data_IF_794311270523
#
_entry.id   IF_794311270523
#
_cell.length_a   1.000
_cell.length_b   1.000
_cell.length_c   1.000
_cell.angle_alpha   90.00
_cell.angle_beta   90.00
_cell.angle_gamma   90.00
#
_symmetry.space_group_name_H-M   'P 1'
#
loop_
_entity.id
_entity.type
_entity.pdbx_description
1 polymer ?
#
# COMPACT_ATOMS: atom_id res chain seq x y z
N UNK A 1 20.86 13.46 -3.40
CA UNK A 1 21.25 11.62 -3.40
C UNK A 1 19.52 11.72 -2.89
N UNK A 2 18.90 11.01 -4.01
CA UNK A 2 17.33 10.40 -3.33
C UNK A 2 17.01 9.72 -2.89
N UNK A 3 16.21 9.57 -1.36
CA UNK A 3 16.29 8.41 -0.67
C UNK A 3 15.04 7.64 -0.99
N UNK A 4 15.07 6.84 -1.73
CA UNK A 4 13.88 5.65 -2.36
C UNK A 4 13.18 4.85 -1.20
N UNK A 5 13.86 4.57 0.01
CA UNK A 5 12.93 4.28 1.17
C UNK A 5 12.81 4.95 2.15
N UNK A 6 12.10 6.35 1.74
CA UNK A 6 11.17 7.30 2.30
C UNK A 6 10.01 6.61 1.89
N UNK A 7 9.21 7.00 3.03
CA UNK A 7 7.98 6.85 2.93
C UNK A 7 8.04 5.29 2.97
N UNK A 8 8.57 4.45 3.00
CA UNK A 8 8.09 3.08 2.93
C UNK A 8 8.17 2.52 4.24
N UNK A 9 7.21 2.03 4.71
CA UNK A 9 6.65 1.31 6.17
C UNK A 9 5.89 -0.18 6.15
N UNK A 10 5.84 -0.43 7.46
CA UNK A 10 5.21 -2.00 7.26
C UNK A 10 4.02 -1.67 8.30
N UNK A 11 2.89 -2.68 8.40
CA UNK A 11 1.80 -2.37 9.63
C UNK A 11 1.74 -4.39 9.38
N UNK A 12 0.89 -4.46 10.71
CA UNK A 12 0.27 -6.05 11.32
C UNK A 12 -0.90 -5.64 11.21
N UNK A 13 -1.88 -6.67 10.63
CA UNK A 13 -2.69 -6.99 10.30
C UNK A 13 -3.42 -8.39 10.98
N UNK A 14 -4.45 -8.00 11.89
CA UNK A 14 -5.16 -9.60 13.04
C UNK A 14 -6.34 -9.79 12.41
N UNK A 15 -6.73 -10.98 11.90
CA UNK A 15 -8.15 -11.08 11.18
C UNK A 15 -8.38 -12.65 12.24
N UNK A 16 -9.20 -13.20 12.62
CA UNK A 16 -9.96 -14.92 12.73
C UNK A 16 -8.41 -15.68 13.30
N UNK A 17 -7.46 -14.97 14.04
CA UNK A 17 -6.43 -15.32 14.68
C UNK A 17 -5.37 -15.69 13.77
N UNK A 18 -5.53 -15.03 12.66
CA UNK A 18 -4.18 -15.21 11.43
C UNK A 18 -3.44 -13.93 11.51
N UNK A 19 -1.93 -13.66 11.87
CA UNK A 19 -1.30 -12.56 11.65
C UNK A 19 -0.90 -12.23 10.26
N UNK A 20 -1.61 -11.19 9.58
CA UNK A 20 -0.28 -11.10 8.60
C UNK A 20 -0.01 -9.66 8.42
N UNK A 21 1.31 -9.68 7.60
CA UNK A 21 2.02 -8.40 7.88
C UNK A 21 2.11 -7.90 6.02
N UNK A 22 2.45 -6.44 6.00
CA UNK A 22 1.80 -5.99 5.08
C UNK A 22 3.11 -5.01 4.89
N UNK A 23 4.14 -4.81 3.91
CA UNK A 23 4.99 -3.33 3.51
C UNK A 23 4.57 -2.85 2.55
N UNK A 24 4.05 -1.51 2.54
CA UNK A 24 3.60 -0.31 1.88
C UNK A 24 5.02 1.10 1.13
N UNK A 25 5.01 0.29 -0.53
CA UNK A 25 5.86 1.13 -0.80
C UNK A 25 5.08 2.19 -1.96
N UNK A 26 5.72 3.24 -1.50
CA UNK A 26 4.75 4.42 -2.23
C UNK A 26 5.41 4.23 -3.98
N UNK A 27 4.34 4.86 -4.75
CA UNK A 27 5.03 4.81 -6.44
C UNK A 27 5.55 6.05 -6.35
N UNK A 28 6.92 5.77 -7.11
CA UNK A 28 7.27 7.35 -7.46
C UNK A 28 7.96 7.56 -9.26
N UNK A 29 7.91 8.48 -9.45
CA UNK A 29 8.31 8.80 -10.95
C UNK A 29 9.46 9.17 -11.12
N UNK A 30 10.59 8.72 -11.74
CA UNK A 30 11.65 8.84 -12.11
C UNK A 30 12.14 9.43 -12.73
N UNK A 31 11.57 10.43 -13.78
CA UNK A 31 11.73 10.98 -15.12
C UNK A 31 12.21 12.54 -14.40
N UNK A 32 12.76 12.71 -13.11
CA UNK A 32 12.91 13.87 -12.76
C UNK A 32 14.14 13.83 -11.41
N UNK A 33 15.05 14.79 -11.42
CA UNK A 33 15.52 15.05 -10.59
C UNK A 33 15.12 14.99 -9.22
N UNK A 34 13.81 14.97 -8.97
CA UNK A 34 12.88 15.27 -7.88
C UNK A 34 11.69 13.99 -7.27
N UNK A 35 12.00 13.76 -6.16
CA UNK A 35 11.09 12.38 -5.39
C UNK A 35 9.47 12.74 -4.87
N UNK A 36 8.88 12.87 -6.82
CA UNK A 36 7.67 12.96 -6.49
C UNK A 36 6.66 11.14 -6.24
N UNK A 37 5.85 11.72 -5.30
CA UNK A 37 5.21 9.91 -4.72
C UNK A 37 4.01 10.47 -5.93
N UNK A 38 3.33 9.61 -6.59
CA UNK A 38 2.20 9.24 -6.93
C UNK A 38 0.91 8.75 -5.46
N UNK A 39 -0.20 9.14 -6.41
CA UNK A 39 -1.39 8.04 -5.40
C UNK A 39 -1.73 7.02 -5.61
N UNK A 40 -0.51 6.27 -6.15
CA UNK A 40 -0.60 4.83 -6.43
C UNK A 40 0.46 3.92 -5.34
N UNK A 41 0.29 3.18 -4.24
CA UNK A 41 0.87 2.47 -3.27
C UNK A 41 1.23 0.97 -4.07
N UNK A 42 2.74 0.43 -4.09
CA UNK A 42 2.45 -1.28 -4.11
C UNK A 42 2.49 -1.40 -2.46
N UNK A 43 1.86 -2.78 -2.58
CA UNK A 43 1.78 -3.39 -1.23
C UNK A 43 2.11 -4.81 -1.17
N UNK A 44 3.03 -4.95 -0.21
CA UNK A 44 3.47 -6.67 -0.25
C UNK A 44 3.18 -7.31 1.06
N UNK A 45 2.00 -8.24 0.82
CA UNK A 45 1.23 -8.84 2.34
C UNK A 45 1.97 -10.01 1.54
N UNK A 46 1.94 -10.45 3.10
CA UNK A 46 2.72 -12.01 3.50
C UNK A 46 1.26 -12.66 4.29
N UNK A 47 1.05 -13.37 3.44
CA UNK A 47 -0.19 -14.33 4.01
C UNK A 47 0.03 -15.36 4.56
N UNK A 48 -0.29 -16.50 5.72
CA UNK A 48 0.29 -17.81 6.10
C UNK A 48 -0.24 -18.56 4.86
N UNK A 49 -1.21 -18.66 4.56
CA UNK A 49 -1.86 -19.49 3.03
C UNK A 49 -0.96 -19.84 2.35
N UNK A 50 -1.10 -18.47 1.84
CA UNK A 50 -0.92 -18.06 0.22
C UNK A 50 0.57 -17.43 -0.11
N UNK A 51 1.22 -17.19 1.11
CA UNK A 51 2.64 -16.61 0.63
C UNK A 51 2.75 -14.78 0.71
N UNK A 52 3.98 -14.73 -0.22
CA UNK A 52 3.86 -13.25 -0.55
C UNK A 52 3.12 -12.71 -1.84
N UNK A 53 2.16 -11.73 -1.74
CA UNK A 53 0.88 -11.16 -2.59
C UNK A 53 1.43 -9.51 -2.62
N UNK A 54 2.01 -9.52 -3.82
CA UNK A 54 2.48 -8.10 -4.27
C UNK A 54 1.19 -7.87 -4.74
N UNK A 55 0.41 -6.64 -4.53
CA UNK A 55 -0.50 -5.77 -5.48
C UNK A 55 -0.45 -4.03 -5.04
N UNK A 56 -1.10 -3.84 -6.27
CA UNK A 56 -1.42 -2.11 -6.38
C UNK A 56 -2.62 -1.80 -5.45
N UNK A 57 -2.71 -0.53 -5.13
CA UNK A 57 -3.41 0.22 -4.61
C UNK A 57 -3.39 1.60 -4.97
N UNK A 58 -4.82 2.02 -5.12
CA UNK A 58 -4.55 3.80 -5.29
C UNK A 58 -5.84 4.26 -4.90
N UNK A 59 -5.81 5.35 -4.53
CA UNK A 59 -7.01 6.38 -3.96
C UNK A 59 -8.54 6.65 -5.48
N UNK A 60 -9.60 6.38 -5.18
CA UNK A 60 -10.32 6.54 -6.46
C UNK A 60 -10.91 8.11 -5.53
N UNK A 61 -10.57 8.97 -6.00
CA UNK A 61 -11.17 9.99 -5.64
C UNK A 61 -12.86 10.82 -5.67
N UNK A 62 -12.83 9.75 -6.51
CA UNK A 62 -14.37 10.21 -7.17
C UNK A 62 -15.49 9.12 -6.00
N UNK A 63 -14.96 7.95 -6.00
CA UNK A 63 -15.54 6.88 -5.07
C UNK A 63 -15.03 6.78 -3.26
N UNK A 64 -14.14 7.80 -3.29
CA UNK A 64 -13.42 7.97 -1.78
C UNK A 64 -13.39 6.56 -1.33
N UNK A 65 -12.50 6.12 -2.18
CA UNK A 65 -12.10 4.03 -1.79
C UNK A 65 -11.24 3.58 -2.22
N UNK A 66 -10.29 3.31 -1.43
CA UNK A 66 -9.41 2.68 -2.01
C UNK A 66 -9.80 1.14 -3.33
N UNK A 67 -9.09 1.42 -4.31
CA UNK A 67 -8.99 0.21 -5.27
C UNK A 67 -8.39 0.16 -5.61
N UNK A 68 -8.16 -1.88 -5.94
CA UNK A 68 -6.50 -2.33 -6.31
C UNK A 68 -6.90 -1.80 -8.21
N UNK A 69 -5.49 -2.03 -8.56
CA UNK A 69 -5.18 -2.01 -9.89
C UNK A 69 -5.85 -2.63 -10.40
N UNK A 70 -7.05 -1.87 -11.98
CA UNK A 70 -7.70 -3.43 -12.77
C UNK A 70 -6.92 -4.37 -13.64
N UNK A 71 -5.11 -4.10 -13.72
CA UNK A 71 -4.82 -5.24 -14.09
C UNK A 71 -3.66 -6.41 -13.30
N UNK A 72 -4.19 -6.16 -11.64
CA UNK A 72 -3.56 -6.87 -10.94
C UNK A 72 -4.43 -8.22 -10.54
N UNK A 73 -3.80 -9.60 -11.34
CA UNK A 73 -3.64 -10.92 -11.01
C UNK A 73 -4.31 -11.34 -10.07
N UNK A 74 -3.93 -10.88 -8.47
CA UNK A 74 -4.13 -11.46 -6.98
C UNK A 74 -5.62 -10.68 -6.79
N UNK A 75 -6.97 -11.48 -6.60
CA UNK A 75 -7.90 -11.39 -6.34
C UNK A 75 -7.69 -10.89 -4.65
N UNK A 76 -7.38 -9.95 -3.91
CA UNK A 76 -7.36 -9.50 -2.59
C UNK A 76 -8.85 -9.10 -2.30
N UNK A 77 -9.40 -9.83 -1.01
CA UNK A 77 -10.76 -9.64 -0.18
C UNK A 77 -10.48 -8.11 0.50
N UNK A 78 -11.84 -7.46 0.03
CA UNK A 78 -11.91 -5.72 -0.15
C UNK A 78 -11.60 -5.38 1.71
N UNK A 79 -11.95 -6.44 2.57
CA UNK A 79 -11.27 -5.79 3.63
C UNK A 79 -10.02 -5.58 4.22
N UNK A 80 -9.22 -6.48 3.51
CA UNK A 80 -7.64 -6.14 3.91
C UNK A 80 -7.39 -5.11 2.71
N UNK A 81 -7.41 -5.02 1.78
CA UNK A 81 -7.73 -3.74 0.73
C UNK A 81 -7.73 -2.64 1.00
N UNK A 82 -9.10 -1.95 1.92
CA UNK A 82 -9.89 -1.31 2.53
C UNK A 82 -8.78 -0.94 4.21
N UNK A 83 -7.98 -1.90 4.77
CA UNK A 83 -7.07 -1.60 5.56
C UNK A 83 -6.36 -1.06 5.32
N UNK A 84 -5.03 -1.38 4.25
CA UNK A 84 -4.19 -1.22 3.42
C UNK A 84 -4.53 0.18 3.48
N UNK A 85 -5.82 0.64 2.78
CA UNK A 85 -6.16 2.13 2.83
C UNK A 85 -5.88 3.17 3.86
N UNK A 86 -6.34 2.49 4.72
CA UNK A 86 -6.23 2.88 6.29
C UNK A 86 -5.03 3.50 6.40
N UNK A 87 -4.33 2.30 6.56
CA UNK A 87 -2.78 2.56 7.45
C UNK A 87 -2.03 3.48 6.11
N UNK A 88 -2.31 3.15 4.91
CA UNK A 88 -1.37 4.89 3.91
C UNK A 88 -1.91 6.13 4.82
N UNK A 89 -3.28 6.11 4.55
CA UNK A 89 -3.47 7.22 5.51
C UNK A 89 -3.13 7.57 6.81
N UNK A 90 -2.90 7.03 7.68
CA UNK A 90 -2.73 6.97 8.93
C UNK A 90 -0.90 7.49 8.49
N UNK A 91 0.01 6.79 7.91
CA UNK A 91 1.30 6.97 7.55
C UNK A 91 1.64 8.42 6.63
N UNK A 92 0.41 8.52 6.00
CA UNK A 92 1.14 10.21 5.40
C UNK A 92 0.87 11.02 6.69
N UNK A 93 0.20 10.88 7.79
CA UNK A 93 0.27 12.36 8.60
C UNK A 93 1.03 11.82 9.30
N UNK A 94 1.55 10.57 9.95
CA UNK A 94 3.17 11.19 10.66
C UNK A 94 4.24 11.82 9.84
N UNK A 95 4.25 11.87 8.96
CA UNK A 95 5.27 13.04 7.94
C UNK A 95 4.84 13.85 7.89
N UNK A 96 4.12 14.61 8.00
CA UNK A 96 3.59 15.99 7.93
C UNK A 96 3.46 16.51 8.94
N UNK A 97 4.16 16.46 10.16
CA UNK A 97 4.19 16.80 11.45
C UNK A 97 6.09 17.32 11.60
#
# INVERSE_FOLDING_TARGET
MVNYAEGIFTREYTEGGLKLYATFHPEVILETTEYTVTKRWLVVLLHPEYGLQPFFILHNDLMKRWETDQNDTHSIEDEILQWCGRQIERGKKMNSL
#
